data_IF_091740175041
#
_entry.id   IF_091740175041
#
_cell.length_a   1.000
_cell.length_b   1.000
_cell.length_c   1.000
_cell.angle_alpha   90.00
_cell.angle_beta   90.00
_cell.angle_gamma   90.00
#
_symmetry.space_group_name_H-M   'P 1'
#
loop_
_entity.id
_entity.type
_entity.pdbx_description
1 polymer ?
#
# COMPACT_ATOMS: atom_id res chain seq x y z
N UNK A 1 23.66 -15.08 13.57
CA UNK A 1 23.01 -15.83 12.69
C UNK A 1 21.23 -14.67 13.23
N UNK A 2 21.43 -13.77 12.08
CA UNK A 2 20.07 -12.72 12.85
C UNK A 2 18.38 -13.42 12.36
N UNK A 3 18.03 -13.64 13.58
CA UNK A 3 16.71 -13.98 13.28
C UNK A 3 15.88 -13.26 12.57
N UNK A 4 15.83 -13.83 11.17
CA UNK A 4 14.71 -13.75 10.42
C UNK A 4 13.38 -13.75 10.66
N UNK A 5 12.57 -12.83 10.87
CA UNK A 5 11.18 -13.44 11.63
C UNK A 5 10.68 -14.32 10.86
N UNK A 6 9.60 -15.20 11.47
CA UNK A 6 9.37 -16.53 10.67
C UNK A 6 7.86 -15.77 9.87
N UNK A 7 8.01 -15.01 8.58
CA UNK A 7 7.24 -14.32 7.66
C UNK A 7 6.28 -16.12 7.61
N UNK A 8 4.94 -16.23 8.23
CA UNK A 8 4.23 -16.76 7.76
C UNK A 8 4.08 -16.29 6.14
N UNK A 9 4.51 -17.68 5.17
CA UNK A 9 4.28 -17.08 3.63
C UNK A 9 2.92 -16.50 3.36
N UNK A 10 3.19 -15.46 2.92
CA UNK A 10 1.36 -14.51 2.48
C UNK A 10 0.48 -15.70 1.82
N UNK A 11 -0.63 -15.82 2.15
CA UNK A 11 -1.57 -16.77 1.48
C UNK A 11 -1.72 -16.24 -0.21
N UNK A 12 -2.10 -16.87 -0.79
CA UNK A 12 -2.91 -15.89 -2.71
C UNK A 12 -4.07 -14.96 -2.11
N UNK A 13 -4.37 -15.38 -0.98
CA UNK A 13 -6.17 -14.89 -0.90
C UNK A 13 -5.21 -12.93 0.13
N UNK A 14 -4.01 -13.49 0.56
CA UNK A 14 -3.12 -12.16 1.09
C UNK A 14 -2.97 -11.14 0.42
N UNK A 15 -1.96 -11.62 -0.81
CA UNK A 15 -1.85 -11.12 -1.53
C UNK A 15 -2.67 -10.70 -2.95
N UNK A 16 -4.31 -10.94 -3.01
CA UNK A 16 -4.95 -10.43 -3.21
C UNK A 16 -5.67 -9.25 -3.22
N UNK A 17 -5.78 -9.27 -1.56
CA UNK A 17 -6.10 -8.11 -0.57
C UNK A 17 -5.39 -7.32 -0.23
N UNK A 18 -4.02 -7.50 -0.29
CA UNK A 18 -2.45 -5.87 -0.25
C UNK A 18 -2.42 -5.63 -1.58
N UNK A 19 -2.87 -6.15 -3.09
CA UNK A 19 -3.09 -5.72 -4.12
C UNK A 19 -4.33 -4.65 -4.50
N UNK A 20 -5.57 -5.12 -4.49
CA UNK A 20 -6.54 -4.43 -4.06
C UNK A 20 -6.57 -2.92 -3.00
N UNK A 21 -5.67 -3.57 -2.44
CA UNK A 21 -5.14 -2.31 -0.98
C UNK A 21 -5.07 -0.84 -1.91
N UNK A 22 -4.37 -1.33 -3.26
CA UNK A 22 -3.29 -0.31 -3.63
C UNK A 22 -4.25 0.50 -5.14
N UNK A 23 -4.68 -0.83 -5.42
CA UNK A 23 -5.75 -0.11 -6.40
C UNK A 23 -6.99 0.91 -6.26
N UNK A 24 -7.75 0.74 -5.02
CA UNK A 24 -8.78 1.23 -4.64
C UNK A 24 -8.64 1.73 -3.38
N UNK A 25 -7.21 2.43 -2.99
CA UNK A 25 -7.05 3.01 -2.27
C UNK A 25 -7.67 4.20 -2.03
N UNK A 26 -8.54 5.28 -1.46
CA UNK A 26 -8.06 4.56 0.67
C UNK A 26 -9.11 3.89 0.55
N UNK A 27 -10.14 3.85 -0.05
CA UNK A 27 -11.37 3.10 0.74
C UNK A 27 -10.66 0.96 0.91
N UNK A 28 -9.96 0.72 0.18
CA UNK A 28 -10.09 -1.15 0.15
C UNK A 28 -9.10 -1.14 1.53
N UNK A 29 -7.64 -0.31 1.77
CA UNK A 29 -7.35 -0.32 2.98
C UNK A 29 -7.97 0.38 3.87
N UNK A 30 -9.01 1.17 4.23
CA UNK A 30 -10.42 1.31 5.28
C UNK A 30 -10.84 -0.08 5.84
N UNK A 31 -11.46 -0.40 4.84
CA UNK A 31 -12.05 -1.46 4.73
C UNK A 31 -11.54 -3.01 5.85
N UNK A 32 -9.87 -2.99 5.49
CA UNK A 32 -8.88 -4.39 5.26
C UNK A 32 -8.57 -4.04 7.22
N UNK A 33 -8.67 -1.94 7.62
CA UNK A 33 -8.36 -2.15 9.25
C UNK A 33 -9.55 -2.44 9.71
N UNK A 34 -10.84 -2.46 9.03
CA UNK A 34 -11.98 -3.07 9.79
C UNK A 34 -12.01 -4.27 10.16
N UNK A 35 -11.72 -5.17 9.12
CA UNK A 35 -11.40 -6.42 9.06
C UNK A 35 -10.63 -7.05 10.20
N UNK A 36 -11.34 -8.18 11.28
CA UNK A 36 -10.32 -8.70 12.24
C UNK A 36 -9.67 -9.91 12.01
N UNK A 37 -9.63 -10.55 10.65
CA UNK A 37 -9.44 -11.62 10.47
C UNK A 37 -8.08 -11.27 9.62
N UNK A 38 -7.67 -10.31 8.91
CA UNK A 38 -6.65 -9.90 7.99
C UNK A 38 -5.88 -8.40 8.53
N UNK A 39 -6.39 -7.66 9.60
CA UNK A 39 -5.90 -6.25 9.92
C UNK A 39 -4.56 -6.78 10.74
N UNK A 40 -4.77 -8.03 11.39
CA UNK A 40 -3.23 -8.25 12.29
C UNK A 40 -2.21 -8.97 11.25
N UNK A 41 -2.66 -10.08 9.92
CA UNK A 41 -2.12 -10.53 9.13
C UNK A 41 -0.42 -9.39 8.50
N UNK A 42 0.74 -9.64 9.44
CA UNK A 42 1.73 -9.03 8.81
C UNK A 42 1.78 -8.65 7.83
N UNK A 43 1.47 -9.13 6.65
CA UNK A 43 1.63 -8.95 5.26
C UNK A 43 0.73 -7.91 4.93
N UNK A 44 -0.45 -7.99 4.91
CA UNK A 44 -1.51 -7.12 4.89
C UNK A 44 -1.50 -6.10 5.43
N UNK A 45 -1.35 -6.15 7.13
CA UNK A 45 -1.06 -4.92 7.59
C UNK A 45 0.18 -3.91 6.82
N UNK A 46 1.70 -4.52 6.80
CA UNK A 46 2.39 -3.71 6.01
C UNK A 46 1.70 -2.95 4.59
N UNK A 47 1.23 -3.80 3.66
CA UNK A 47 0.65 -3.19 2.90
C UNK A 47 -0.77 -2.61 3.18
N UNK A 48 -1.35 -2.41 3.57
CA UNK A 48 -2.70 -1.91 3.79
C UNK A 48 -2.38 -0.18 4.66
N UNK A 49 -1.33 -0.28 5.55
CA UNK A 49 -1.17 0.90 6.34
C UNK A 49 -0.14 2.04 4.76
N UNK A 50 0.59 1.00 4.13
CA UNK A 50 1.82 1.57 3.03
C UNK A 50 0.81 2.23 2.27
N UNK A 51 -0.50 1.49 1.94
CA UNK A 51 -0.95 1.73 0.33
C UNK A 51 -2.16 2.94 1.05
N UNK A 52 -2.97 3.19 2.38
CA UNK A 52 -3.29 4.11 2.87
C UNK A 52 -2.38 5.50 3.01
N UNK A 53 -1.33 5.13 3.57
CA UNK A 53 -0.42 6.64 3.31
C UNK A 53 -0.23 7.27 1.91
N UNK A 54 0.49 6.57 1.11
CA UNK A 54 0.55 6.68 -0.35
C UNK A 54 -0.76 7.55 -0.73
N UNK A 55 -1.85 6.19 -0.81
CA UNK A 55 -3.14 6.77 -1.63
C UNK A 55 -3.99 8.02 -1.26
N UNK A 56 -2.98 8.44 0.47
CA UNK A 56 -3.97 10.41 0.79
C UNK A 56 -3.02 11.22 0.30
N UNK A 57 -1.60 10.51 -0.13
CA UNK A 57 -0.78 11.64 -0.80
C UNK A 57 -1.01 11.77 -2.15
N UNK A 58 -1.56 10.86 -2.94
CA UNK A 58 -1.99 10.99 -4.06
C UNK A 58 -2.84 11.56 -4.71
N UNK A 59 -4.08 11.30 -3.46
CA UNK A 59 -5.45 12.10 -3.36
C UNK A 59 -4.96 13.97 -3.18
N UNK A 60 -3.50 14.03 -2.55
CA UNK A 60 -3.71 15.72 -2.88
C UNK A 60 -2.57 16.45 -3.57
N UNK A 61 -1.59 15.40 -4.30
CA UNK A 61 -0.77 15.30 -5.69
C UNK A 61 -1.43 15.40 -6.70
N UNK A 62 -1.92 14.43 -6.73
CA UNK A 62 -2.96 14.45 -8.54
C UNK A 62 -3.33 15.36 -8.76
N UNK A 63 -4.47 15.56 -8.11
CA UNK A 63 -5.30 16.93 -8.48
C UNK A 63 -4.38 18.33 -8.86
N UNK A 64 -3.51 18.44 -8.06
CA UNK A 64 -2.62 19.76 -8.11
C UNK A 64 -0.90 19.58 -9.28
N UNK A 65 -0.72 18.40 -9.86
CA UNK A 65 -0.20 18.47 -10.96
C UNK A 65 -1.47 18.27 -12.19
N UNK A 66 -2.23 17.57 -11.75
CA UNK A 66 -3.40 17.57 -12.97
C UNK A 66 -3.80 18.95 -13.59
N UNK A 67 -3.90 19.92 -12.76
CA UNK A 67 -4.26 21.16 -13.27
C UNK A 67 -3.34 21.91 -14.01
N UNK A 68 -1.76 21.90 -13.20
CA UNK A 68 -0.89 22.57 -14.02
C UNK A 68 -0.44 21.89 -15.48
N UNK A 69 -1.04 20.60 -15.40
CA UNK A 69 -0.56 19.63 -16.70
C UNK A 69 -2.13 19.36 -17.96
N UNK A 70 -2.97 20.43 -17.34
CA UNK A 70 -4.09 20.62 -18.54
C UNK A 70 -4.64 19.39 -18.06
N UNK A 71 -4.73 18.29 -17.10
CA UNK A 71 -4.98 16.68 -17.31
C UNK A 71 -4.00 15.81 -17.09
N UNK A 72 -2.45 16.00 -18.13
CA UNK A 72 -1.79 15.32 -18.15
C UNK A 72 -1.40 14.23 -16.75
N UNK A 73 -1.14 14.86 -15.62
CA UNK A 73 -0.33 14.54 -14.89
C UNK A 73 -0.94 13.41 -13.77
N UNK A 74 -2.15 13.05 -14.50
CA UNK A 74 -3.30 12.51 -13.72
C UNK A 74 -2.82 11.25 -14.05
N UNK A 75 -1.88 10.88 -14.91
CA UNK A 75 -0.78 9.42 -15.11
C UNK A 75 -0.19 8.99 -13.98
N UNK A 76 0.06 9.58 -13.47
CA UNK A 76 1.16 9.62 -11.77
C UNK A 76 0.50 8.75 -11.12
N UNK A 77 -1.45 8.11 -11.11
CA UNK A 77 -2.22 7.45 -10.52
C UNK A 77 -2.01 5.91 -10.90
N UNK A 78 -1.29 6.18 -12.29
CA UNK A 78 -0.78 4.74 -12.72
C UNK A 78 -0.30 3.73 -11.56
N UNK A 79 0.74 4.72 -11.16
CA UNK A 79 1.80 3.83 -10.36
C UNK A 79 1.34 2.77 -9.47
N UNK A 80 0.24 3.25 -8.86
CA UNK A 80 -0.62 2.56 -7.99
C UNK A 80 -0.56 1.16 -8.50
N UNK A 81 -0.86 0.75 -9.80
CA UNK A 81 -1.03 -0.25 -10.42
C UNK A 81 0.42 -1.58 -10.02
N UNK A 82 1.56 -0.47 -10.58
CA UNK A 82 3.00 -1.07 -9.94
C UNK A 82 3.16 -1.28 -8.76
N UNK A 83 2.40 -1.28 -7.85
CA UNK A 83 3.12 -1.18 -6.25
C UNK A 83 1.39 -2.66 -6.03
N UNK A 84 0.57 -2.23 -6.67
CA UNK A 84 -0.35 -3.78 -6.43
C UNK A 84 0.30 -4.98 -7.12
N UNK A 85 1.26 -4.63 -8.28
CA UNK A 85 1.31 -5.76 -8.96
C UNK A 85 2.42 -6.68 -8.03
N UNK A 86 3.20 -5.73 -7.57
CA UNK A 86 4.26 -6.01 -6.35
C UNK A 86 3.96 -7.24 -5.60
N UNK A 87 2.84 -6.16 -4.86
CA UNK A 87 2.33 -6.89 -3.94
C UNK A 87 1.19 -7.79 -4.40
N UNK A 88 0.58 -8.11 -5.32
CA UNK A 88 -0.25 -9.43 -5.80
C UNK A 88 1.28 -10.37 -6.15
N UNK A 89 2.50 -10.41 -6.09
CA UNK A 89 3.69 -11.45 -6.08
C UNK A 89 3.72 -11.91 -4.71
N UNK A 90 3.74 -11.20 -3.88
CA UNK A 90 4.08 -11.33 -2.45
C UNK A 90 5.06 -10.58 -1.78
N UNK A 91 5.83 -9.84 -2.75
CA UNK A 91 6.69 -8.65 -2.28
C UNK A 91 6.72 -7.63 -0.84
N UNK A 92 6.87 -7.60 -0.18
CA UNK A 92 7.13 -6.69 0.58
C UNK A 92 8.19 -5.58 0.26
N UNK A 93 7.89 -4.29 -0.62
CA UNK A 93 8.96 -3.32 -0.63
C UNK A 93 8.40 -1.92 -0.05
N UNK A 94 9.59 -1.33 -0.26
CA UNK A 94 9.50 -0.17 0.31
C UNK A 94 9.07 0.62 -0.70
N UNK A 95 8.63 2.10 0.01
CA UNK A 95 7.96 3.32 -0.88
C UNK A 95 9.25 4.12 -0.40
N UNK A 96 10.21 5.16 -1.10
CA UNK A 96 10.92 6.17 -0.30
C UNK A 96 10.27 7.04 0.63
N UNK A 97 10.81 7.54 1.48
CA UNK A 97 10.03 8.67 2.35
C UNK A 97 8.38 7.90 2.76
N UNK A 98 7.46 7.27 2.20
CA UNK A 98 6.40 6.81 2.86
C UNK A 98 6.17 5.78 3.60
N UNK A 99 7.44 4.54 3.19
CA UNK A 99 7.61 3.20 4.44
C UNK A 99 8.22 3.64 4.98
N UNK A 100 9.52 4.47 5.21
CA UNK A 100 10.10 5.29 6.56
C UNK A 100 9.17 6.07 7.29
N UNK A 101 8.82 6.67 7.02
CA UNK A 101 7.56 7.72 7.43
C UNK A 101 6.93 6.79 8.56
N UNK A 102 5.73 5.42 7.92
CA UNK A 102 4.99 4.85 8.38
C UNK A 102 5.28 3.61 9.57
N UNK A 103 7.15 3.24 9.55
CA UNK A 103 8.06 2.41 9.94
C UNK A 103 8.42 3.32 11.75
N UNK A 104 8.54 4.43 11.44
CA UNK A 104 9.05 5.45 12.40
C UNK A 104 7.88 6.22 13.09
N UNK A 105 6.77 6.08 12.69
CA UNK A 105 6.07 6.37 13.26
C UNK A 105 5.51 4.61 14.52
N UNK A 106 6.15 3.58 13.85
CA UNK A 106 5.74 2.49 14.46
C UNK A 106 3.98 1.81 13.91
N UNK A 107 3.33 2.20 12.96
CA UNK A 107 2.24 1.90 12.39
C UNK A 107 2.22 0.09 12.03
N UNK A 108 3.61 -0.01 10.95
CA UNK A 108 4.18 -0.88 11.00
C UNK A 108 5.31 -1.80 11.71
#
# INVERSE_FOLDING_TARGET
>A
MTEQPIYTEATSDDKLWAALSYVFSPIVPIILMLMEDKKNRPFIKFHTVQSLAVGIVMIIVVPIVAVVTLGCGSIIWLIMFYWAYKAYQGEMFEIPIVTDFIKNQGWV
#
